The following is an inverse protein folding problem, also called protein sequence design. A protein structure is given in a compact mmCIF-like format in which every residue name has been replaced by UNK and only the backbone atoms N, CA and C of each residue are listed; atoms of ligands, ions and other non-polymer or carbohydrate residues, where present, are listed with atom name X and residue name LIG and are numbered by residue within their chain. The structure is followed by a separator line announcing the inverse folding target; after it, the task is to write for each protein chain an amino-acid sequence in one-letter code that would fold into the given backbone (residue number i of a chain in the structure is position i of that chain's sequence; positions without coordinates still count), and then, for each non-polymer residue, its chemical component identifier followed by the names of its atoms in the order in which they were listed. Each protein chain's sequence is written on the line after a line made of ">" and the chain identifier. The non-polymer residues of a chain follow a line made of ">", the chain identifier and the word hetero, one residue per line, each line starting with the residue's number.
data_IF_133978283208
#
_entry.id   IF_133978283208
#
_cell.length_a   1.000
_cell.length_b   1.000
_cell.length_c   1.000
_cell.angle_alpha   90.00
_cell.angle_beta   90.00
_cell.angle_gamma   90.00
#
_symmetry.space_group_name_H-M   'P 1'
#
loop_
_entity.id
_entity.type
_entity.pdbx_description
1 polymer ?
#
# COMPACT_ATOMS: atom_id res chain seq x y z
N UNK A 1 16.19 25.49 0.57
CA UNK A 1 15.66 24.51 0.11
C UNK A 1 14.37 25.40 -0.43
N UNK A 2 14.29 25.00 -1.64
CA UNK A 2 12.89 25.54 -2.75
C UNK A 2 11.75 24.80 -2.50
N UNK A 3 10.92 25.43 -1.10
CA UNK A 3 9.39 24.89 -1.21
C UNK A 3 8.84 25.44 -2.72
N UNK A 4 8.77 24.23 -3.14
CA UNK A 4 7.67 24.43 -3.86
C UNK A 4 6.50 23.79 -3.99
N UNK A 5 5.17 24.36 -3.20
CA UNK A 5 4.05 24.29 -3.13
C UNK A 5 3.34 23.24 -4.79
N UNK A 6 3.20 21.96 -4.33
CA UNK A 6 2.50 21.06 -5.60
C UNK A 6 0.95 21.48 -5.20
N UNK A 7 0.30 22.61 -6.35
CA UNK A 7 -0.62 22.43 -6.48
C UNK A 7 -1.64 21.60 -7.39
N UNK A 8 -2.60 20.94 -6.70
CA UNK A 8 -3.05 19.67 -7.62
C UNK A 8 -4.19 20.57 -9.24
N UNK A 9 -4.58 19.21 -9.54
CA UNK A 9 -4.63 19.28 -11.03
C UNK A 9 -6.30 19.78 -10.72
N UNK A 10 -6.56 20.94 -12.07
CA UNK A 10 -7.36 21.86 -11.77
C UNK A 10 -7.48 22.76 -11.08
N UNK A 11 -7.20 24.16 -11.25
CA UNK A 11 -7.89 25.28 -11.16
C UNK A 11 -7.89 26.05 -12.13
N UNK A 12 -9.01 26.11 -12.87
CA UNK A 12 -9.08 26.98 -14.19
C UNK A 12 -9.72 28.36 -13.25
N UNK A 13 -9.45 28.55 -12.33
CA UNK A 13 -9.52 30.05 -11.70
C UNK A 13 -8.60 30.59 -11.14
N UNK A 14 -7.43 30.86 -12.15
CA UNK A 14 -6.50 31.67 -11.50
C UNK A 14 -6.13 32.72 -12.83
N UNK A 15 -6.70 32.73 -13.95
CA UNK A 15 -6.48 33.85 -15.18
C UNK A 15 -7.36 34.91 -14.62
N UNK A 16 -6.68 36.27 -14.46
CA UNK A 16 -7.28 37.77 -14.15
C UNK A 16 -8.17 37.45 -15.14
N UNK A 17 -9.45 38.02 -15.04
CA UNK A 17 -10.71 38.15 -16.05
C UNK A 17 -10.53 39.54 -16.86
N UNK A 18 -10.45 39.22 -18.20
CA UNK A 18 -10.39 39.94 -19.31
C UNK A 18 -11.48 39.85 -19.78
N UNK A 19 -11.73 41.54 -20.27
CA UNK A 19 -13.24 41.65 -21.05
C UNK A 19 -12.77 42.24 -22.65
N UNK A 20 -13.18 41.38 -23.61
CA UNK A 20 -13.12 42.20 -25.00
C UNK A 20 -14.48 42.35 -25.60
N UNK A 21 -15.17 43.48 -25.39
CA UNK A 21 -16.02 44.24 -25.45
C UNK A 21 -17.08 43.55 -24.60
N UNK A 22 -17.97 43.35 -24.62
CA UNK A 22 -19.31 42.75 -24.24
C UNK A 22 -19.14 41.11 -23.53
N UNK A 23 -18.16 40.94 -23.59
CA UNK A 23 -17.90 39.09 -23.76
C UNK A 23 -16.80 39.07 -22.94
N UNK A 24 -17.05 37.96 -21.73
CA UNK A 24 -15.70 37.93 -20.98
C UNK A 24 -15.09 36.94 -21.66
N UNK A 25 -13.70 37.55 -22.06
CA UNK A 25 -12.41 36.44 -23.11
C UNK A 25 -11.46 35.95 -21.86
N UNK A 26 -11.36 34.62 -22.19
CA UNK A 26 -10.63 34.02 -21.03
C UNK A 26 -8.92 34.10 -21.80
N UNK A 27 -8.35 35.01 -21.60
CA UNK A 27 -7.11 35.44 -22.23
C UNK A 27 -5.99 34.66 -21.45
N UNK A 28 -6.05 33.57 -20.92
CA UNK A 28 -4.60 33.57 -20.32
C UNK A 28 -3.83 32.74 -21.08
N UNK A 29 -2.30 32.27 -20.79
CA UNK A 29 -1.66 31.37 -21.29
C UNK A 29 -1.94 30.06 -20.96
N UNK A 30 -2.42 29.50 -22.09
CA UNK A 30 -3.08 28.17 -21.16
C UNK A 30 -1.40 27.61 -21.36
N UNK A 31 -0.78 26.95 -19.97
CA UNK A 31 -0.25 25.46 -19.91
C UNK A 31 -0.43 24.48 -19.74
N UNK A 32 -1.01 23.99 -21.01
CA UNK A 32 -1.34 22.70 -21.43
C UNK A 32 -0.04 21.89 -21.47
N UNK A 33 -0.35 21.57 -19.90
CA UNK A 33 1.01 20.65 -19.28
C UNK A 33 0.58 18.82 -19.85
N UNK A 34 1.17 18.76 -21.03
CA UNK A 34 1.14 17.44 -21.67
C UNK A 34 1.68 16.56 -20.86
N UNK A 35 1.20 15.08 -20.08
CA UNK A 35 1.00 14.40 -19.29
C UNK A 35 2.64 13.57 -19.50
N UNK A 36 3.72 13.79 -18.74
CA UNK A 36 4.86 13.32 -19.21
C UNK A 36 4.34 11.56 -18.59
N UNK A 37 4.24 10.67 -19.83
CA UNK A 37 4.64 9.33 -19.73
C UNK A 37 5.22 8.76 -19.63
N UNK A 38 5.78 7.98 -18.25
CA UNK A 38 7.05 7.80 -17.35
C UNK A 38 6.42 6.19 -17.41
N UNK A 39 7.64 4.97 -17.36
CA UNK A 39 7.10 3.54 -17.00
C UNK A 39 7.80 3.71 -15.90
N UNK A 40 6.97 3.06 -14.77
CA UNK A 40 7.41 3.07 -13.34
C UNK A 40 6.83 1.76 -12.88
N UNK A 41 7.15 1.04 -11.67
CA UNK A 41 6.58 -0.21 -11.10
C UNK A 41 5.53 0.80 -10.67
N UNK A 42 4.80 -0.61 -10.24
CA UNK A 42 3.81 0.10 -9.14
C UNK A 42 3.98 0.16 -7.97
N UNK A 43 3.57 1.17 -7.38
CA UNK A 43 3.71 0.83 -5.64
C UNK A 43 2.75 -0.46 -4.77
N UNK A 44 3.39 -0.41 -3.73
CA UNK A 44 2.88 -1.67 -3.25
C UNK A 44 1.55 -1.40 -2.54
N UNK A 45 0.89 0.13 -2.30
CA UNK A 45 -0.10 0.58 -2.26
C UNK A 45 -1.14 0.59 -3.81
N UNK A 46 -0.44 0.99 -4.46
CA UNK A 46 -1.18 0.46 -5.92
C UNK A 46 -1.31 -0.79 -6.03
N UNK A 47 -0.24 -1.84 -5.98
CA UNK A 47 -0.61 -3.50 -5.74
C UNK A 47 -1.82 -3.73 -4.83
N UNK A 48 -2.04 -3.49 -3.97
CA UNK A 48 -3.02 -3.50 -2.68
C UNK A 48 -4.55 -3.31 -3.45
N UNK A 49 -4.38 -2.11 -3.62
CA UNK A 49 -5.63 -1.56 -4.40
C UNK A 49 -6.74 -2.24 -5.14
N UNK A 50 -5.10 -2.57 -6.62
CA UNK A 50 -5.56 -3.36 -7.46
C UNK A 50 -6.17 -5.17 -6.72
N UNK A 51 -5.52 -5.34 -5.98
CA UNK A 51 -5.92 -6.71 -5.69
C UNK A 51 -7.43 -6.28 -4.31
N UNK A 52 -7.66 -5.46 -4.38
CA UNK A 52 -9.04 -5.07 -3.44
C UNK A 52 -8.64 -4.87 -2.08
N UNK A 53 -7.69 -4.55 -1.39
CA UNK A 53 -7.36 -4.20 -0.28
C UNK A 53 -7.72 -2.73 0.10
N UNK A 54 -8.09 -2.64 1.35
CA UNK A 54 -8.07 -0.55 1.77
C UNK A 54 -6.80 -0.87 1.88
N UNK A 55 -6.59 0.72 1.87
CA UNK A 55 -5.02 1.24 2.23
C UNK A 55 -4.79 1.40 3.40
N UNK A 56 -5.43 1.50 4.48
CA UNK A 56 -5.02 1.01 6.09
C UNK A 56 -5.16 -0.56 6.47
N UNK A 57 -4.77 -1.39 5.11
CA UNK A 57 -4.99 -2.90 5.93
C UNK A 57 -3.52 -3.13 6.31
N UNK A 58 -2.37 -2.69 5.56
CA UNK A 58 -1.54 -3.09 6.55
C UNK A 58 -0.76 -1.79 7.41
N UNK A 59 -2.03 -0.69 7.78
CA UNK A 59 -1.62 0.08 8.97
C UNK A 59 -1.07 -0.86 10.50
N UNK A 60 -0.53 -0.03 11.19
CA UNK A 60 0.05 -0.67 12.48
C UNK A 60 0.19 -1.65 12.68
N UNK A 61 1.10 -2.52 11.90
CA UNK A 61 1.66 -3.49 12.38
C UNK A 61 3.32 -3.28 13.27
N UNK A 62 3.55 -1.76 13.75
CA UNK A 62 4.95 -2.19 14.08
C UNK A 62 4.53 -2.03 15.57
N UNK A 63 5.54 -2.47 16.36
CA UNK A 63 5.33 -2.45 17.97
C UNK A 63 6.29 -1.72 18.37
N UNK A 64 6.37 -0.51 19.14
CA UNK A 64 7.32 0.56 19.67
C UNK A 64 7.88 0.13 20.49
N UNK A 65 7.51 -0.67 21.62
CA UNK A 65 8.58 -1.19 22.64
C UNK A 65 7.73 -2.76 22.97
N UNK A 66 8.62 -3.51 22.15
CA UNK A 66 8.44 -4.84 22.11
C UNK A 66 8.87 -5.47 23.82
N UNK A 67 7.84 -6.25 24.09
CA UNK A 67 8.18 -7.00 25.41
C UNK A 67 9.47 -8.08 25.41
N UNK A 68 10.03 -8.68 26.55
CA UNK A 68 10.83 -9.55 26.21
C UNK A 68 10.47 -10.91 25.25
N UNK A 69 8.75 -11.17 25.73
CA UNK A 69 8.49 -12.42 25.47
C UNK A 69 8.22 -12.36 24.22
N UNK A 70 7.99 -11.07 23.58
CA UNK A 70 7.72 -11.03 22.00
C UNK A 70 9.49 -10.96 20.90
N UNK A 71 10.71 -10.23 21.87
CA UNK A 71 11.56 -10.26 21.42
C UNK A 71 12.06 -11.94 21.26
N UNK A 72 11.77 -12.91 22.29
CA UNK A 72 12.21 -14.24 22.05
C UNK A 72 11.37 -15.34 21.12
N UNK A 73 10.37 -14.56 20.94
CA UNK A 73 9.71 -15.13 19.81
C UNK A 73 9.85 -14.89 18.72
N UNK A 74 10.22 -13.66 18.38
CA UNK A 74 10.43 -13.13 17.17
C UNK A 74 11.92 -13.73 16.62
N UNK A 75 12.66 -13.26 17.60
CA UNK A 75 14.26 -14.56 17.24
C UNK A 75 14.15 -15.74 17.21
N UNK A 76 13.24 -16.53 17.42
CA UNK A 76 12.99 -17.87 17.18
C UNK A 76 12.50 -17.78 15.42
N UNK A 77 10.91 -16.97 15.97
CA UNK A 77 10.68 -17.22 14.18
C UNK A 77 11.72 -16.84 12.75
N UNK A 78 12.53 -15.91 13.30
CA UNK A 78 13.64 -15.38 12.33
C UNK A 78 14.64 -16.19 11.91
N UNK A 79 15.21 -17.13 13.44
CA UNK A 79 15.99 -18.71 12.94
C UNK A 79 15.18 -19.41 12.69
N UNK A 80 14.44 -19.60 12.83
CA UNK A 80 13.47 -20.97 12.04
C UNK A 80 13.52 -20.46 10.23
N UNK A 81 13.18 -19.22 9.88
CA UNK A 81 13.01 -19.07 8.68
C UNK A 81 14.65 -19.18 8.22
N UNK A 82 15.86 -18.77 8.94
CA UNK A 82 17.23 -18.64 8.34
C UNK A 82 17.72 -20.26 7.99
N UNK A 83 17.03 -20.67 8.83
CA UNK A 83 17.26 -22.25 8.65
C UNK A 83 16.98 -23.08 7.68
N UNK A 84 15.36 -22.67 7.31
CA UNK A 84 14.57 -23.12 6.00
C UNK A 84 15.29 -22.29 4.76
N UNK A 85 15.19 -21.28 4.94
CA UNK A 85 15.53 -20.44 3.86
C UNK A 85 17.40 -20.73 3.34
N UNK A 86 17.74 -20.41 3.96
CA UNK A 86 19.69 -20.76 4.20
C UNK A 86 20.46 -19.71 3.16
N UNK A 87 19.45 -18.34 3.27
CA UNK A 87 19.72 -17.35 2.79
C UNK A 87 21.08 -16.50 3.73
N UNK A 88 21.63 -17.04 4.73
CA UNK A 88 22.44 -16.33 5.98
C UNK A 88 23.14 -17.18 7.18
N UNK A 89 23.77 -16.85 6.97
CA UNK A 89 25.28 -17.99 8.09
C UNK A 89 24.70 -17.30 9.62
N UNK A 90 24.44 -16.50 9.59
CA UNK A 90 24.21 -15.39 11.11
C UNK A 90 22.52 -15.32 11.59
N UNK A 91 22.49 -15.56 12.80
CA UNK A 91 21.37 -14.99 13.04
C UNK A 91 21.06 -13.36 12.94
N UNK A 92 20.17 -12.98 13.20
CA UNK A 92 19.80 -11.93 13.30
C UNK A 92 19.84 -11.13 14.61
N UNK A 93 20.70 -10.27 15.06
CA UNK A 93 21.08 -9.42 15.97
C UNK A 93 19.46 -8.99 16.66
N UNK A 94 19.41 -8.98 18.36
CA UNK A 94 18.59 -8.02 18.99
C UNK A 94 18.16 -6.42 18.29
N UNK A 95 19.38 -5.70 17.95
CA UNK A 95 18.70 -4.49 17.29
C UNK A 95 18.12 -4.97 16.38
N UNK A 96 18.66 -5.37 15.08
CA UNK A 96 17.86 -5.77 14.11
C UNK A 96 16.66 -6.37 13.88
N UNK A 97 16.26 -6.94 15.25
CA UNK A 97 14.73 -7.20 15.31
C UNK A 97 13.90 -6.21 15.84
N UNK A 98 14.73 -5.48 17.03
CA UNK A 98 13.86 -4.40 17.63
C UNK A 98 13.76 -3.37 16.58
N UNK A 99 14.54 -2.90 15.64
CA UNK A 99 14.19 -2.17 14.70
C UNK A 99 13.44 -2.86 13.55
N UNK A 100 13.21 -3.62 12.89
CA UNK A 100 11.47 -4.77 12.16
C UNK A 100 10.83 -4.71 13.25
N UNK A 101 10.77 -4.53 14.59
CA UNK A 101 9.54 -4.65 14.80
C UNK A 101 9.20 -3.36 15.17
N UNK A 102 9.96 -1.96 15.02
CA UNK A 102 9.49 -0.97 15.21
C UNK A 102 8.55 -0.69 13.53
N UNK A 103 9.13 -0.97 12.74
CA UNK A 103 8.73 -0.24 11.55
C UNK A 103 9.00 -2.08 10.43
N UNK A 104 7.93 -2.77 10.29
CA UNK A 104 7.86 -3.81 9.77
C UNK A 104 8.26 -3.68 8.23
N UNK A 105 7.61 -2.54 7.88
CA UNK A 105 6.85 -2.32 6.49
C UNK A 105 8.21 -1.72 5.32
N UNK A 106 8.54 -2.64 4.90
CA UNK A 106 9.28 -2.29 3.54
C UNK A 106 8.77 -2.43 2.42
N UNK A 107 8.97 -1.81 1.14
CA UNK A 107 8.26 -1.72 -0.46
C UNK A 107 9.01 -3.26 -0.72
N UNK A 108 9.89 -3.80 -0.22
CA UNK A 108 10.18 -4.98 -0.83
C UNK A 108 9.26 -6.24 -0.04
N UNK A 109 9.59 -5.99 1.21
CA UNK A 109 8.54 -6.91 2.19
C UNK A 109 7.25 -6.99 1.67
N UNK A 110 6.46 -5.88 1.60
CA UNK A 110 5.31 -5.57 1.01
C UNK A 110 5.00 -6.04 -0.49
N UNK A 111 5.80 -5.97 -1.39
CA UNK A 111 6.06 -6.48 -3.12
C UNK A 111 5.85 -7.78 -2.97
N UNK A 112 6.41 -8.53 -1.65
CA UNK A 112 6.39 -10.40 -1.78
C UNK A 112 5.26 -10.52 -1.22
N UNK A 113 4.76 -9.68 0.02
CA UNK A 113 3.18 -10.74 0.30
C UNK A 113 2.40 -9.79 -0.79
N UNK A 114 1.97 -8.62 -1.48
CA UNK A 114 0.87 -8.79 -2.06
C UNK A 114 0.99 -9.87 -3.29
N UNK A 115 2.60 -10.06 -3.65
CA UNK A 115 2.49 -11.12 -5.03
C UNK A 115 2.25 -12.48 -4.44
N UNK A 116 2.45 -12.68 -3.56
CA UNK A 116 1.81 -13.83 -2.58
C UNK A 116 0.40 -14.21 -2.56
N UNK A 117 -0.31 -12.87 -2.68
CA UNK A 117 -1.45 -12.50 -1.95
C UNK A 117 -2.38 -12.96 -3.12
N UNK A 118 -3.85 -12.88 -2.48
CA UNK A 118 -4.89 -13.37 -2.92
C UNK A 118 -5.82 -12.02 -3.53
N UNK A 119 -6.56 -12.30 -4.97
CA UNK A 119 -7.64 -10.91 -5.02
C UNK A 119 -8.56 -11.01 -3.84
N UNK A 120 -8.42 -10.19 -2.91
CA UNK A 120 -9.47 -9.75 -1.81
C UNK A 120 -11.15 -10.23 -2.12
N UNK A 121 -11.52 -9.53 -3.58
CA UNK A 121 -12.82 -9.64 -3.91
C UNK A 121 -13.47 -11.24 -4.10
N UNK A 122 -12.33 -12.04 -4.45
CA UNK A 122 -12.16 -13.42 -5.33
C UNK A 122 -13.03 -13.89 -3.88
N UNK A 123 -12.00 -14.15 -2.46
CA UNK A 123 -11.81 -14.93 -1.45
C UNK A 123 -12.94 -14.34 -0.76
N UNK A 124 -13.64 -13.03 -0.84
CA UNK A 124 -15.16 -13.08 0.06
C UNK A 124 -15.95 -13.20 -0.89
N UNK A 125 -15.86 -13.59 -2.43
CA UNK A 125 -17.40 -14.00 -3.16
C UNK A 125 -17.43 -15.47 -2.54
N UNK A 126 -15.91 -16.74 -2.94
CA UNK A 126 -15.65 -17.87 -2.20
C UNK A 126 -16.55 -18.00 -0.89
N UNK A 127 -15.87 -17.42 -0.13
CA UNK A 127 -16.15 -17.53 1.76
C UNK A 127 -17.34 -17.13 1.83
N UNK A 128 -18.18 -16.08 1.06
CA UNK A 128 -19.97 -15.89 0.98
C UNK A 128 -20.88 -16.92 0.74
N UNK A 129 -20.41 -18.00 -0.31
CA UNK A 129 -21.26 -18.60 -0.75
C UNK A 129 -20.76 -20.05 -0.02
N UNK A 130 -19.34 -20.39 0.99
CA UNK A 130 -19.10 -21.24 1.54
C UNK A 130 -20.40 -21.04 2.93
N UNK A 131 -20.29 -19.60 3.61
CA UNK A 131 -21.21 -18.90 4.33
C UNK A 131 -22.40 -19.39 4.65
N UNK A 132 -23.45 -19.24 3.15
CA UNK A 132 -24.74 -19.79 3.08
C UNK A 132 -24.83 -20.94 3.10
N UNK A 133 -24.02 -21.68 2.23
CA UNK A 133 -24.86 -23.28 2.14
C UNK A 133 -24.36 -23.91 3.35
N UNK A 134 -23.21 -23.41 4.31
CA UNK A 134 -23.33 -23.57 5.59
C UNK A 134 -24.54 -23.33 6.24
N UNK A 135 -24.65 -22.01 6.03
CA UNK A 135 -26.10 -22.01 7.13
C UNK A 135 -27.60 -22.23 6.18
N UNK A 136 -27.67 -22.97 5.10
CA UNK A 136 -28.96 -23.20 4.25
C UNK A 136 -28.15 -24.43 3.74
N UNK A 137 -28.04 -25.93 4.64
CA UNK A 137 -27.73 -27.32 4.17
C UNK A 137 -28.99 -27.80 2.87
N UNK A 138 -30.11 -27.27 3.55
CA UNK A 138 -31.26 -28.01 2.74
C UNK A 138 -31.40 -27.17 1.29
N UNK A 139 -30.30 -26.46 0.91
CA UNK A 139 -30.51 -26.12 -0.73
C UNK A 139 -29.10 -26.91 -1.22
N UNK A 140 -28.71 -28.21 -0.43
CA UNK A 140 -27.71 -28.86 -1.83
C UNK A 140 -28.46 -30.53 -1.77
N UNK A 141 -29.80 -30.68 -1.18
CA UNK A 141 -30.63 -32.12 -1.29
C UNK A 141 -31.55 -31.56 -2.15
#
# INVERSE_FOLDING_TARGET
>A
ASGKDVFGTISASMGSKQWLGNQEAFSGDYHIVEPDYIVRRLTPTECARLQGFPDWWCDGLGTEAPTEEEMIFWREVFETHRKIMGTSAKPKSDSQILKWLKDPHSDSAEYRMWGNGVALPNVYFVLSGIVYYAQFPDFLL
#
